data_IF_409760469518
#
_entry.id   IF_409760469518
#
_cell.length_a   1.000
_cell.length_b   1.000
_cell.length_c   1.000
_cell.angle_alpha   90.00
_cell.angle_beta   90.00
_cell.angle_gamma   90.00
#
_symmetry.space_group_name_H-M   'P 1'
#
loop_
_entity.id
_entity.type
_entity.pdbx_description
1 polymer ?
#
# COMPACT_ATOMS: atom_id res chain seq x y z
N UNK A 1 39.72 14.24 -26.81
CA UNK A 1 39.95 13.52 -25.37
C UNK A 1 38.58 13.85 -24.82
N UNK A 2 37.31 13.31 -24.70
CA UNK A 2 36.92 12.89 -23.31
C UNK A 2 36.90 13.39 -22.27
N UNK A 3 35.84 13.52 -21.53
CA UNK A 3 35.00 13.06 -20.87
C UNK A 3 33.19 13.56 -20.61
N UNK A 4 32.39 13.49 -21.04
CA UNK A 4 31.10 13.43 -20.64
C UNK A 4 30.55 12.71 -19.79
N UNK A 5 30.07 13.83 -18.87
CA UNK A 5 29.43 13.50 -17.70
C UNK A 5 27.94 13.42 -18.09
N UNK A 6 27.12 12.39 -18.24
CA UNK A 6 25.95 12.05 -18.31
C UNK A 6 25.93 11.65 -16.84
N UNK A 7 24.39 12.47 -16.95
CA UNK A 7 23.47 11.78 -15.46
C UNK A 7 22.90 12.79 -14.52
N UNK A 8 22.31 13.94 -14.67
CA UNK A 8 21.70 14.86 -13.63
C UNK A 8 20.02 14.66 -14.46
N UNK A 9 19.46 14.16 -14.59
CA UNK A 9 17.75 13.71 -15.14
C UNK A 9 17.28 14.73 -14.16
N UNK A 10 16.98 15.65 -14.07
CA UNK A 10 16.29 16.69 -13.75
C UNK A 10 14.86 15.42 -14.04
N UNK A 11 13.90 15.35 -12.48
CA UNK A 11 13.14 14.30 -12.72
C UNK A 11 12.39 15.63 -12.02
N UNK A 12 11.29 16.39 -12.18
CA UNK A 12 10.82 17.39 -12.52
C UNK A 12 9.83 17.52 -10.98
N UNK A 13 10.34 18.13 -10.17
CA UNK A 13 9.36 17.71 -8.60
C UNK A 13 7.83 17.86 -8.71
N UNK A 14 7.40 17.23 -8.32
CA UNK A 14 6.10 17.25 -8.55
C UNK A 14 5.24 18.21 -7.24
N UNK A 15 5.07 19.51 -7.58
CA UNK A 15 4.11 20.03 -6.93
C UNK A 15 2.50 19.89 -6.35
N UNK A 16 2.90 19.93 -5.11
CA UNK A 16 1.82 19.23 -3.92
C UNK A 16 0.23 20.01 -4.24
N UNK A 17 -0.18 20.59 -5.34
CA UNK A 17 -0.90 21.60 -5.37
C UNK A 17 -1.80 21.41 -6.75
N UNK A 18 -1.13 21.08 -7.48
CA UNK A 18 -1.83 21.03 -8.99
C UNK A 18 -1.53 19.63 -9.69
N UNK A 19 -1.33 18.69 -9.13
CA UNK A 19 -1.31 17.28 -10.26
C UNK A 19 -2.23 15.89 -10.02
N UNK A 20 -2.45 16.20 -11.13
CA UNK A 20 -3.73 14.85 -11.04
C UNK A 20 -3.09 13.74 -10.81
N UNK A 21 -3.47 12.67 -10.06
CA UNK A 21 -2.97 11.29 -9.55
C UNK A 21 -2.14 11.10 -11.07
N UNK A 22 -0.69 10.59 -10.59
CA UNK A 22 -0.15 10.13 -11.61
C UNK A 22 -0.61 8.96 -11.97
N UNK A 23 -0.88 7.88 -11.09
CA UNK A 23 -1.68 6.63 -11.84
C UNK A 23 -2.94 6.88 -12.92
N UNK A 24 -3.91 8.06 -12.78
CA UNK A 24 -4.96 8.30 -13.50
C UNK A 24 -4.21 8.60 -14.88
N UNK A 25 -3.08 9.49 -14.98
CA UNK A 25 -2.61 9.91 -16.50
C UNK A 25 -2.21 8.54 -17.15
N UNK A 26 -1.10 7.55 -16.46
CA UNK A 26 -0.83 6.73 -17.11
C UNK A 26 -1.67 5.22 -17.13
N UNK A 27 -3.17 5.49 -16.63
CA UNK A 27 -3.53 4.25 -16.69
C UNK A 27 -4.97 4.91 -17.79
N UNK A 28 -5.10 6.31 -18.14
CA UNK A 28 -5.87 6.73 -19.16
C UNK A 28 -5.44 6.15 -20.55
N UNK A 29 -4.02 5.59 -20.82
CA UNK A 29 -3.58 4.86 -22.00
C UNK A 29 -3.75 3.27 -21.71
N UNK A 30 -4.57 2.46 -22.05
CA UNK A 30 -4.48 0.86 -22.34
C UNK A 30 -3.63 0.41 -22.65
N UNK A 31 -2.76 -0.65 -21.71
CA UNK A 31 -1.44 -0.99 -22.21
C UNK A 31 -0.39 -0.51 -21.80
N UNK A 32 -0.64 0.43 -20.94
CA UNK A 32 0.77 1.15 -20.52
C UNK A 32 1.35 0.48 -19.54
N UNK A 33 1.83 -0.95 -18.98
CA UNK A 33 1.68 -1.53 -17.98
C UNK A 33 3.43 -1.38 -17.80
N UNK A 34 4.51 -1.25 -18.48
CA UNK A 34 5.69 -0.55 -18.26
C UNK A 34 5.46 0.45 -17.51
N UNK A 35 4.66 1.97 -18.26
CA UNK A 35 4.53 3.02 -17.22
C UNK A 35 4.49 2.93 -15.74
N UNK A 36 3.47 1.78 -15.18
CA UNK A 36 2.61 1.87 -14.21
C UNK A 36 4.14 0.95 -13.18
N UNK A 37 4.60 0.51 -13.74
CA UNK A 37 5.69 -0.42 -13.07
C UNK A 37 6.60 0.21 -12.54
N UNK A 38 6.95 1.30 -13.75
CA UNK A 38 8.46 1.77 -13.61
C UNK A 38 7.76 3.25 -12.62
N UNK A 39 6.25 3.76 -12.32
CA UNK A 39 6.18 4.61 -11.81
C UNK A 39 5.95 4.36 -9.86
N UNK A 40 5.46 2.96 -10.12
CA UNK A 40 5.67 2.26 -8.79
C UNK A 40 6.69 2.24 -8.22
N UNK A 41 8.01 1.73 -8.93
CA UNK A 41 9.45 1.61 -8.77
C UNK A 41 10.20 3.01 -8.15
N UNK A 42 9.58 4.29 -9.06
CA UNK A 42 10.15 5.30 -8.11
C UNK A 42 9.34 6.34 -7.19
N UNK A 43 8.04 6.13 -7.28
CA UNK A 43 7.56 6.07 -5.58
C UNK A 43 8.23 5.32 -4.74
N UNK A 44 8.45 3.82 -5.03
CA UNK A 44 9.26 3.53 -3.74
C UNK A 44 10.77 3.89 -3.32
N UNK A 45 11.44 3.91 -4.55
CA UNK A 45 12.66 4.38 -4.34
C UNK A 45 12.72 5.92 -3.92
N UNK A 46 11.84 7.24 -3.96
CA UNK A 46 11.77 8.24 -3.56
C UNK A 46 11.04 8.34 -2.01
N UNK A 47 10.25 6.97 -1.78
CA UNK A 47 9.59 7.09 -0.67
C UNK A 47 8.57 8.26 -0.29
N UNK A 48 7.69 8.26 -1.73
CA UNK A 48 6.88 9.47 -2.10
C UNK A 48 5.64 8.86 -2.25
N UNK A 49 5.18 7.42 -1.53
CA UNK A 49 3.90 6.77 -1.21
C UNK A 49 3.05 7.69 -0.48
N UNK A 50 3.47 9.03 -0.23
CA UNK A 50 2.73 9.79 1.22
C UNK A 50 1.94 10.45 0.02
N UNK A 51 2.15 10.98 -1.12
CA UNK A 51 1.01 11.45 -1.72
C UNK A 51 0.03 10.62 -2.03
N UNK A 52 -0.33 9.69 -2.46
CA UNK A 52 -0.81 8.31 -3.18
C UNK A 52 -2.06 8.21 -1.85
N UNK A 53 -1.42 7.93 -1.03
CA UNK A 53 -2.12 7.77 0.73
C UNK A 53 -2.82 8.69 1.54
N UNK A 54 -1.98 10.14 0.93
CA UNK A 54 -2.80 11.28 1.73
C UNK A 54 -4.06 11.84 0.74
N UNK A 55 -3.45 11.60 -0.56
CA UNK A 55 -5.00 12.21 -1.52
C UNK A 55 -6.31 10.98 -1.69
N UNK A 56 -5.76 9.88 -1.51
CA UNK A 56 -7.32 9.25 -1.17
C UNK A 56 -7.79 8.59 -0.40
N UNK A 57 -6.97 8.69 0.77
CA UNK A 57 -7.32 7.88 1.76
C UNK A 57 -7.36 8.63 3.39
N UNK A 58 -6.26 9.73 3.18
CA UNK A 58 -6.41 10.41 4.71
C UNK A 58 -6.02 11.43 4.79
N UNK A 59 -6.48 12.47 3.84
CA UNK A 59 -6.29 13.87 4.89
C UNK A 59 -7.66 14.38 5.32
N UNK A 60 -7.51 13.78 6.79
CA UNK A 60 -8.96 14.38 7.50
C UNK A 60 -10.11 14.03 7.70
N UNK A 61 -10.54 13.74 6.52
CA UNK A 61 -11.76 12.99 6.22
C UNK A 61 -12.04 12.01 5.35
N UNK A 62 -12.06 10.77 5.64
CA UNK A 62 -12.15 9.46 4.86
C UNK A 62 -13.50 9.32 4.48
N UNK A 63 -13.67 9.79 2.88
CA UNK A 63 -14.71 9.73 2.52
C UNK A 63 -15.27 8.69 1.41
N UNK A 64 -16.25 8.23 1.11
CA UNK A 64 -16.18 7.36 0.07
C UNK A 64 -15.74 7.66 -1.46
N UNK A 65 -15.45 8.50 -2.02
CA UNK A 65 -14.94 9.06 -2.77
C UNK A 65 -13.82 8.81 -3.16
N UNK A 66 -13.05 9.47 -2.41
CA UNK A 66 -11.89 8.86 -2.49
C UNK A 66 -11.26 7.30 -2.09
N UNK A 67 -12.59 6.74 -1.57
CA UNK A 67 -12.20 4.96 -1.76
C UNK A 67 -12.81 4.02 -3.50
N UNK A 68 -13.50 5.15 -3.73
CA UNK A 68 -14.03 4.56 -5.22
C UNK A 68 -12.74 4.72 -5.98
N UNK A 69 -12.24 5.69 -5.87
CA UNK A 69 -11.08 6.74 -6.48
C UNK A 69 -9.78 5.69 -6.57
N UNK A 70 -9.81 5.54 -5.26
CA UNK A 70 -8.72 4.10 -5.38
C UNK A 70 -8.98 3.03 -6.05
N UNK A 71 -9.94 2.47 -5.86
CA UNK A 71 -10.72 1.60 -6.55
C UNK A 71 -10.70 1.33 -7.80
N UNK A 72 -11.23 2.25 -8.86
CA UNK A 72 -10.93 2.62 -9.90
C UNK A 72 -9.43 2.72 -10.55
N UNK A 73 -8.58 3.23 -9.50
CA UNK A 73 -7.12 3.08 -10.11
C UNK A 73 -6.74 1.78 -10.31
N UNK A 74 -7.24 0.99 -8.78
CA UNK A 74 -7.12 -0.50 -8.65
C UNK A 74 -6.85 -1.49 -9.56
N UNK A 75 -8.35 -0.78 -10.17
CA UNK A 75 -9.32 -2.29 -10.88
C UNK A 75 -8.82 -2.35 -12.07
N UNK A 76 -7.93 -0.85 -12.86
CA UNK A 76 -6.92 -0.99 -13.61
C UNK A 76 -5.60 -1.32 -13.63
N UNK A 77 -4.98 -1.20 -12.27
CA UNK A 77 -3.54 -2.28 -12.33
C UNK A 77 -3.50 -3.84 -12.35
N UNK A 78 -2.60 -4.09 -13.55
CA UNK A 78 -2.67 -5.40 -13.98
C UNK A 78 -2.33 -6.56 -12.48
N UNK A 79 -2.93 -7.36 -12.99
CA UNK A 79 -2.82 -8.41 -11.45
C UNK A 79 -1.51 -8.47 -10.56
N UNK A 80 -0.22 -8.87 -11.96
CA UNK A 80 1.21 -8.69 -11.27
C UNK A 80 1.70 -7.74 -10.84
N UNK A 81 0.90 -6.31 -11.00
CA UNK A 81 1.48 -5.17 -10.29
C UNK A 81 0.77 -5.09 -9.11
N UNK A 82 -0.55 -5.74 -8.23
CA UNK A 82 -1.09 -5.15 -7.06
C UNK A 82 -0.02 -5.40 -6.47
N UNK A 83 0.52 -6.25 -5.90
CA UNK A 83 1.21 -6.16 -4.79
C UNK A 83 2.20 -5.66 -4.86
N UNK A 84 2.93 -5.58 -5.55
CA UNK A 84 4.28 -3.70 -5.91
C UNK A 84 3.24 -2.37 -5.27
N UNK A 85 2.21 -2.87 -5.90
CA UNK A 85 1.52 -0.97 -5.87
C UNK A 85 0.68 -1.21 -4.27
N UNK A 86 0.39 -2.60 -3.52
CA UNK A 86 0.27 -2.18 -2.34
C UNK A 86 1.23 -2.21 -1.18
N UNK A 87 2.09 -2.55 -1.78
CA UNK A 87 3.42 -2.21 -0.83
C UNK A 87 4.43 -0.86 -0.90
N UNK A 88 4.17 -0.13 -1.81
CA UNK A 88 4.42 1.21 -2.32
C UNK A 88 4.70 2.13 -1.05
N UNK A 89 5.71 2.39 -0.12
CA UNK A 89 6.26 3.09 0.91
C UNK A 89 6.45 4.55 0.98
N UNK A 90 6.05 4.96 2.34
CA UNK A 90 5.80 6.51 2.37
C UNK A 90 7.32 6.91 2.83
N UNK A 91 7.07 8.16 3.51
CA UNK A 91 8.72 8.47 3.87
C UNK A 91 9.09 8.02 5.49
N UNK A 92 7.53 7.24 6.35
CA UNK A 92 8.12 6.83 7.30
C UNK A 92 8.08 5.11 7.01
N UNK A 93 8.23 4.56 6.11
CA UNK A 93 8.42 3.25 5.43
C UNK A 93 6.52 2.42 5.67
N UNK A 94 5.65 3.19 5.60
CA UNK A 94 4.38 2.83 6.14
C UNK A 94 3.93 2.17 4.67
N UNK A 95 3.28 1.35 4.29
CA UNK A 95 2.60 0.74 2.98
C UNK A 95 0.99 1.47 3.59
N UNK A 96 0.27 1.78 2.46
CA UNK A 96 -1.47 1.62 2.20
C UNK A 96 -2.30 0.52 3.32
N UNK A 97 -1.47 -0.73 3.55
CA UNK A 97 -2.35 -1.58 4.57
C UNK A 97 -2.10 -1.28 6.10
N UNK A 98 -1.12 -0.43 6.27
CA UNK A 98 -0.50 0.22 7.98
C UNK A 98 -1.64 1.18 8.05
N UNK A 99 -1.96 1.59 7.23
CA UNK A 99 -2.79 2.77 7.09
C UNK A 99 -4.49 2.45 7.31
N UNK A 100 -4.58 1.49 6.49
CA UNK A 100 -6.16 0.88 6.40
C UNK A 100 -6.13 -0.20 7.96
N UNK A 101 -5.37 -0.67 8.60
CA UNK A 101 -5.16 -1.65 9.53
C UNK A 101 -6.26 -0.79 10.68
N UNK A 102 -5.53 0.67 10.50
CA UNK A 102 -6.04 1.30 11.92
C UNK A 102 -7.91 1.64 12.15
N UNK A 103 -8.46 1.16 10.68
CA UNK A 103 -10.08 1.77 10.67
C UNK A 103 -10.92 0.73 10.71
N UNK A 104 -10.29 -0.83 10.49
CA UNK A 104 -11.34 -1.54 10.64
C UNK A 104 -12.10 -1.84 9.04
N UNK A 105 -11.20 -1.64 8.20
CA UNK A 105 -11.96 -1.60 6.65
C UNK A 105 -11.80 -2.90 6.21
N UNK A 106 -12.03 -3.89 6.77
CA UNK A 106 -12.13 -4.79 6.56
C UNK A 106 -12.81 -5.50 5.16
N UNK A 107 -13.47 -5.20 5.01
CA UNK A 107 -14.27 -5.52 3.61
C UNK A 107 -13.82 -4.61 2.31
N UNK A 108 -13.16 -3.43 2.73
CA UNK A 108 -12.41 -3.06 1.01
C UNK A 108 -11.42 -3.44 1.46
N UNK A 109 -10.50 -3.96 2.53
CA UNK A 109 -8.97 -5.01 2.46
C UNK A 109 -9.62 -6.38 1.77
N UNK A 110 -10.36 -7.02 1.95
CA UNK A 110 -10.83 -8.13 1.35
C UNK A 110 -10.81 -7.59 0.07
N UNK A 111 -11.85 -6.48 -0.88
CA UNK A 111 -11.63 -6.09 -2.16
C UNK A 111 -10.24 -6.27 -2.37
N UNK A 112 -9.44 -5.31 -2.10
CA UNK A 112 -8.35 -5.10 -2.35
C UNK A 112 -7.17 -6.27 -2.17
N UNK A 113 -7.58 -7.25 -1.78
CA UNK A 113 -6.84 -8.20 -1.41
C UNK A 113 -7.08 -9.19 -2.58
N UNK A 114 -8.58 -9.52 -3.05
CA UNK A 114 -9.28 -10.65 -3.60
C UNK A 114 -8.42 -11.17 -5.01
N UNK A 115 -7.39 -10.43 -5.67
CA UNK A 115 -6.75 -10.90 -6.58
C UNK A 115 -5.09 -11.27 -6.11
N UNK A 116 -4.76 -10.94 -4.94
CA UNK A 116 -3.34 -11.64 -4.48
C UNK A 116 -3.88 -13.09 -4.31
N UNK A 117 -2.57 -13.79 -4.43
CA UNK A 117 -2.68 -15.05 -3.59
C UNK A 117 -2.29 -15.05 -1.90
N UNK A 118 -2.48 -15.96 -1.25
CA UNK A 118 -2.29 -16.13 0.17
C UNK A 118 -0.68 -15.13 0.57
N UNK A 119 0.22 -15.80 -0.15
CA UNK A 119 1.87 -15.31 0.20
C UNK A 119 1.66 -13.86 0.02
N UNK A 120 1.03 -13.29 -0.94
CA UNK A 120 1.06 -12.08 -1.14
C UNK A 120 0.35 -11.35 -0.28
N UNK A 121 -0.91 -11.54 -0.27
CA UNK A 121 -1.31 -11.17 1.05
C UNK A 121 -0.75 -10.92 2.45
N UNK A 122 -0.39 -12.24 2.86
CA UNK A 122 0.89 -12.51 3.97
C UNK A 122 1.46 -11.28 3.82
N UNK A 123 2.31 -11.58 2.83
CA UNK A 123 3.53 -10.46 2.70
C UNK A 123 3.26 -8.73 2.84
N UNK A 124 1.78 -8.66 2.63
CA UNK A 124 1.18 -6.73 2.60
C UNK A 124 1.53 -6.48 4.31
N UNK A 125 1.08 -7.89 5.42
CA UNK A 125 0.80 -7.97 6.50
C UNK A 125 1.75 -8.25 7.59
N UNK A 126 2.56 -8.00 6.31
CA UNK A 126 3.90 -8.44 7.03
C UNK A 126 5.74 -7.46 7.47
N UNK A 127 5.06 -6.31 6.45
CA UNK A 127 5.75 -5.49 6.06
C UNK A 127 6.19 -4.05 6.98
N UNK A 128 7.54 -4.53 7.85
CA UNK A 128 8.15 -3.49 8.78
C UNK A 128 7.86 -1.67 8.39
N UNK A 129 7.68 -1.12 8.81
CA UNK A 129 7.82 0.30 8.48
C UNK A 129 9.03 0.54 9.47
N UNK A 130 9.34 1.72 9.04
CA UNK A 130 11.06 2.17 9.76
C UNK A 130 11.33 2.20 10.81
N UNK A 131 9.98 1.69 12.14
CA UNK A 131 10.69 1.28 13.55
C UNK A 131 10.18 -0.19 13.45
N UNK A 132 10.15 -1.23 11.98
CA UNK A 132 9.46 -1.99 12.71
C UNK A 132 8.42 -2.38 12.65
N UNK A 133 7.36 -2.00 12.93
CA UNK A 133 5.93 -1.93 13.14
C UNK A 133 5.23 -2.59 11.63
N UNK A 134 4.48 -3.29 12.01
CA UNK A 134 3.78 -3.87 10.38
C UNK A 134 2.29 -3.58 10.89
N UNK A 135 1.30 -3.86 9.41
CA UNK A 135 0.20 -3.26 9.80
C UNK A 135 -0.41 -4.28 10.78
N UNK A 136 -0.06 -5.64 10.97
CA UNK A 136 -0.79 -6.18 12.09
C UNK A 136 -0.59 -5.42 13.36
N UNK A 137 1.15 -5.02 13.67
CA UNK A 137 0.67 -4.18 15.14
C UNK A 137 -0.23 -2.95 14.97
N UNK A 138 -0.53 -2.26 13.72
CA UNK A 138 -1.31 -1.52 14.00
C UNK A 138 -2.15 -1.71 13.86
N UNK A 139 -2.92 -2.86 13.70
CA UNK A 139 -4.51 -3.06 13.72
C UNK A 139 -4.85 -3.54 15.29
N UNK A 140 -3.70 -3.80 15.99
CA UNK A 140 -3.88 -4.54 17.19
C UNK A 140 -4.16 -2.92 18.36
N UNK A 141 -3.21 -2.18 18.14
CA UNK A 141 -2.94 -1.11 18.96
C UNK A 141 -4.17 -0.17 18.61
N UNK A 142 -4.64 -0.06 17.80
CA UNK A 142 -6.21 0.89 17.19
C UNK A 142 -7.45 0.65 17.16
N UNK A 143 -7.64 -0.92 17.13
CA UNK A 143 -8.72 -1.85 16.55
C UNK A 143 -9.29 -3.11 17.38
N UNK A 144 -8.53 -3.39 18.44
CA UNK A 144 -8.79 -4.29 19.55
C UNK A 144 -8.69 -5.59 18.78
N UNK A 145 -7.99 -6.96 19.52
CA UNK A 145 -7.72 -8.22 19.13
C UNK A 145 -8.79 -8.78 18.43
N UNK A 146 -9.63 -8.61 17.99
CA UNK A 146 -11.18 -9.06 17.72
C UNK A 146 -11.01 -8.84 16.04
N UNK A 147 -11.01 -7.71 15.75
CA UNK A 147 -10.65 -6.99 14.34
C UNK A 147 -9.16 -7.83 14.00
N UNK A 148 -8.19 -7.18 14.47
CA UNK A 148 -7.09 -7.85 13.97
C UNK A 148 -6.88 -9.63 13.68
N UNK A 149 -7.88 -10.25 14.66
CA UNK A 149 -8.08 -11.65 14.57
C UNK A 149 -9.06 -11.85 13.16
N UNK A 150 -10.03 -10.72 12.75
CA UNK A 150 -10.77 -11.20 11.52
C UNK A 150 -9.77 -10.70 10.57
N UNK A 151 -8.90 -9.68 10.65
CA UNK A 151 -8.25 -9.36 8.91
C UNK A 151 -7.18 -10.50 9.10
N UNK A 152 -6.59 -11.19 10.05
CA UNK A 152 -6.01 -12.30 9.90
C UNK A 152 -6.58 -13.77 9.08
N UNK A 153 -7.88 -14.02 9.82
CA UNK A 153 -8.48 -14.90 9.49
C UNK A 153 -9.30 -15.05 8.17
N UNK A 154 -9.85 -13.60 7.39
CA UNK A 154 -9.94 -13.70 6.31
C UNK A 154 -9.34 -13.59 4.95
N UNK A 155 -8.25 -12.63 5.82
CA UNK A 155 -7.39 -12.58 4.32
C UNK A 155 -6.23 -13.71 4.01
N UNK A 156 -5.71 -14.38 4.63
CA UNK A 156 -4.81 -14.72 4.98
C UNK A 156 -5.56 -16.72 5.40
N UNK A 157 -4.76 -17.52 4.25
CA UNK A 157 -5.53 -18.81 4.48
C UNK A 157 -4.90 -19.72 5.64
N UNK A 158 -5.10 -20.96 6.19
CA UNK A 158 -4.88 -21.69 7.22
C UNK A 158 -3.55 -21.69 7.83
N UNK A 159 -2.81 -22.00 6.82
CA UNK A 159 -1.29 -22.16 7.05
C UNK A 159 -0.26 -20.92 7.04
N UNK A 160 -0.55 -20.21 7.40
CA UNK A 160 -0.08 -19.09 7.43
C UNK A 160 -0.55 -18.10 8.40
N UNK A 161 -1.56 -18.37 9.33
CA UNK A 161 -2.06 -18.07 10.43
C UNK A 161 -1.02 -17.66 11.44
N UNK A 162 -0.70 -18.74 11.90
CA UNK A 162 0.16 -18.93 12.72
C UNK A 162 1.46 -17.93 12.59
N UNK A 163 2.11 -17.92 11.64
CA UNK A 163 3.43 -16.51 11.31
C UNK A 163 2.30 -15.66 11.24
N UNK A 164 1.27 -15.20 10.99
CA UNK A 164 0.97 -14.03 11.31
C UNK A 164 0.66 -13.41 13.12
N UNK A 165 0.22 -14.44 13.88
CA UNK A 165 0.26 -14.36 14.97
C UNK A 165 1.28 -13.72 15.77
N UNK A 166 2.31 -14.76 15.54
CA UNK A 166 4.17 -14.21 15.70
C UNK A 166 4.06 -13.45 15.68
N UNK A 167 4.09 -12.59 14.52
CA UNK A 167 4.07 -11.59 14.27
C UNK A 167 3.79 -10.24 15.66
N UNK A 168 2.83 -10.16 15.81
CA UNK A 168 2.12 -9.43 16.76
C UNK A 168 2.63 -10.12 17.90
N UNK A 169 3.39 -10.87 18.53
CA UNK A 169 3.81 -11.20 19.16
C UNK A 169 2.45 -11.51 20.74
N UNK A 170 3.04 -11.77 21.50
CA UNK A 170 2.15 -12.76 22.75
C UNK A 170 1.57 -11.11 23.62
N UNK A 171 1.10 -10.22 22.56
CA UNK A 171 0.43 -8.94 22.90
C UNK A 171 -0.95 -9.93 23.53
N UNK A 172 -1.38 -10.66 23.33
CA UNK A 172 -2.21 -11.37 24.30
C UNK A 172 -2.12 -12.25 25.75
N UNK A 173 -1.13 -11.26 26.22
CA UNK A 173 -0.69 -11.50 27.62
C UNK A 173 -1.51 -10.08 28.51
N UNK A 174 -2.59 -9.90 28.25
CA UNK A 174 -3.58 -8.75 29.15
C UNK A 174 -4.94 -9.84 30.10
#
# INVERSE_FOLDING_TARGET
MSVNSVGQSQVQFWSPHQIEDPFCQIIARPDNFLGIDRLIQILNANREGTFFLRSHVFVNNYNEADKEKFLQIYEKIPDSLKYPYLTIRDQYGNTIIHHLATRVEIDFIKKIFSSLTDLERFKCLCFGNDIGRTPLHWAVDNTNLIIADSLINFIVGNDLKTECYAIIGNESSF
#
